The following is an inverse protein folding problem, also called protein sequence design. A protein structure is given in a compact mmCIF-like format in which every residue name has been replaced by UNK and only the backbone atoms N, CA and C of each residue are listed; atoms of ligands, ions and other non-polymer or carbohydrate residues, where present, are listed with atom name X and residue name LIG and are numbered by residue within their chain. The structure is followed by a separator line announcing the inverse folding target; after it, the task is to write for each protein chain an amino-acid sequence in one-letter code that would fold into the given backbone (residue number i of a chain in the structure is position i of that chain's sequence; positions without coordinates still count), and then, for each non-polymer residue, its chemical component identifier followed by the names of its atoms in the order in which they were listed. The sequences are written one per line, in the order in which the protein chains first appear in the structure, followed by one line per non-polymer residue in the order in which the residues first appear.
data_IF_233764418896
#
_entry.id   IF_233764418896
#
_cell.length_a   1.000
_cell.length_b   1.000
_cell.length_c   1.000
_cell.angle_alpha   90.00
_cell.angle_beta   90.00
_cell.angle_gamma   90.00
#
_symmetry.space_group_name_H-M   'P 1'
#
loop_
_entity.id
_entity.type
_entity.pdbx_description
1 polymer ?
#
# COMPACT_ATOMS: atom_id res chain seq x y z
N UNK A 1 -29.99 -13.89 5.60
CA UNK A 1 -28.44 -14.47 5.84
C UNK A 1 -27.70 -13.48 5.52
N UNK A 2 -27.19 -12.88 6.09
CA UNK A 2 -25.88 -11.55 6.11
C UNK A 2 -24.71 -12.79 5.96
N UNK A 3 -24.01 -13.01 4.98
CA UNK A 3 -22.84 -13.68 4.56
C UNK A 3 -21.87 -12.34 4.42
N UNK A 4 -21.74 -12.12 6.23
CA UNK A 4 -20.51 -11.68 6.21
C UNK A 4 -19.16 -12.42 6.28
N UNK A 5 -18.75 -11.71 5.18
CA UNK A 5 -17.33 -12.51 4.27
C UNK A 5 -16.33 -12.69 5.50
N UNK A 6 -16.17 -13.81 6.11
CA UNK A 6 -14.78 -13.80 6.91
C UNK A 6 -13.46 -12.96 6.34
N UNK A 7 -13.41 -12.99 5.18
CA UNK A 7 -12.74 -13.23 4.21
C UNK A 7 -12.25 -11.77 3.44
N UNK A 8 -13.17 -10.77 3.54
CA UNK A 8 -13.22 -9.37 3.06
C UNK A 8 -12.13 -8.64 3.80
N UNK A 9 -10.92 -8.14 3.30
CA UNK A 9 -9.89 -7.20 3.22
C UNK A 9 -10.62 -6.03 4.50
N UNK A 10 -9.77 -6.11 5.59
CA UNK A 10 -10.52 -4.74 6.59
C UNK A 10 -10.44 -3.47 5.76
N UNK A 11 -9.63 -3.32 4.98
CA UNK A 11 -9.23 -1.82 4.08
C UNK A 11 -9.45 -2.36 2.76
N UNK A 12 -9.73 -0.78 1.68
CA UNK A 12 -10.22 -0.85 0.81
C UNK A 12 -8.91 -1.18 -0.25
N UNK A 13 -7.95 -0.37 -0.16
CA UNK A 13 -6.57 0.05 -0.27
C UNK A 13 -5.48 -0.66 0.33
N UNK A 14 -4.59 -1.18 -0.31
CA UNK A 14 -3.43 -1.50 0.28
C UNK A 14 -1.97 -0.89 -0.61
N UNK A 15 -1.07 -0.64 -0.26
CA UNK A 15 0.07 0.06 -0.78
C UNK A 15 1.38 -0.74 -0.58
N UNK A 16 2.14 -1.20 -1.39
CA UNK A 16 3.66 -1.70 -1.40
C UNK A 16 4.52 -0.44 -1.34
N UNK A 17 5.62 -0.64 -0.82
CA UNK A 17 6.85 0.44 -0.42
C UNK A 17 7.50 -0.19 -0.32
N UNK A 18 8.35 -0.25 -1.79
CA UNK A 18 9.85 -0.83 -2.05
C UNK A 18 11.06 0.07 -2.29
N UNK A 19 11.76 0.06 -0.80
CA UNK A 19 13.03 0.67 -1.20
C UNK A 19 14.32 0.08 -1.97
N UNK A 20 14.42 0.93 -2.38
CA UNK A 20 16.07 0.73 -3.28
C UNK A 20 17.01 0.46 -2.54
N UNK A 21 17.40 0.62 -1.35
CA UNK A 21 18.04 0.64 -0.44
C UNK A 21 17.40 -0.17 0.88
N UNK A 22 18.04 -1.44 1.62
CA UNK A 22 16.77 -2.00 2.33
C UNK A 22 17.58 -1.35 4.07
N UNK A 23 16.22 -0.48 4.49
CA UNK A 23 16.43 -0.01 5.37
C UNK A 23 16.43 -0.83 6.56
N UNK A 24 17.79 -1.09 7.86
CA UNK A 24 18.41 -1.27 8.73
C UNK A 24 17.13 -1.58 9.77
N UNK A 25 16.47 -2.71 9.78
CA UNK A 25 15.69 -3.33 10.56
C UNK A 25 14.27 -3.26 10.19
N UNK A 26 13.94 -2.51 8.96
CA UNK A 26 12.76 -2.28 8.31
C UNK A 26 12.50 -3.44 6.87
N UNK A 27 13.45 -3.50 6.29
CA UNK A 27 13.59 -4.91 5.26
C UNK A 27 13.60 -3.61 4.11
N UNK A 28 13.64 -4.05 2.92
CA UNK A 28 13.65 -3.44 1.74
C UNK A 28 11.98 -3.22 1.11
N UNK A 29 10.47 -3.81 2.24
CA UNK A 29 9.61 -3.68 1.93
C UNK A 29 8.74 -3.12 2.83
N UNK A 30 7.38 -1.93 3.00
CA UNK A 30 6.45 -1.74 3.98
C UNK A 30 5.56 -2.08 3.29
N UNK A 31 4.48 -2.59 3.73
CA UNK A 31 3.01 -2.80 3.44
C UNK A 31 2.72 -1.50 4.43
N UNK A 32 1.37 -0.72 3.56
CA UNK A 32 0.40 0.01 4.42
C UNK A 32 -0.90 -0.12 3.89
N UNK A 33 -1.67 -0.01 4.66
CA UNK A 33 -3.43 -0.12 4.43
C UNK A 33 -4.17 0.91 4.52
N UNK A 34 -5.46 1.20 4.02
CA UNK A 34 -6.01 2.35 4.40
C UNK A 34 -7.24 2.15 3.27
N UNK A 35 -8.54 2.68 3.81
CA UNK A 35 -9.50 2.72 3.14
C UNK A 35 -9.84 3.43 2.38
N UNK A 36 -9.60 4.91 1.97
CA UNK A 36 -9.42 5.86 1.35
C UNK A 36 -7.92 5.79 0.53
N UNK A 37 -8.00 6.30 -0.80
CA UNK A 37 -6.94 6.10 -1.75
C UNK A 37 -6.02 7.30 -1.39
N UNK A 38 -6.81 8.20 -0.97
CA UNK A 38 -5.72 10.13 -0.25
C UNK A 38 -4.86 9.03 0.48
N UNK A 39 -5.99 8.45 1.78
CA UNK A 39 -5.02 8.31 2.83
C UNK A 39 -3.87 7.03 2.88
N UNK A 40 -3.94 6.18 1.80
CA UNK A 40 -3.19 4.91 1.65
C UNK A 40 -1.84 5.69 1.30
N UNK A 41 -2.24 7.03 0.12
CA UNK A 41 -1.15 7.67 -0.35
C UNK A 41 -0.11 8.00 0.67
N UNK A 42 -0.85 8.90 1.35
CA UNK A 42 -0.14 10.08 2.64
C UNK A 42 0.87 8.78 3.98
N UNK A 43 -0.10 7.75 3.61
CA UNK A 43 0.59 6.77 4.48
C UNK A 43 2.25 6.63 3.84
N UNK A 44 1.70 6.18 2.56
CA UNK A 44 2.75 5.65 1.91
C UNK A 44 4.10 6.70 1.72
N UNK A 45 3.74 8.01 1.83
CA UNK A 45 4.83 9.29 1.45
C UNK A 45 5.49 9.49 2.72
N UNK A 46 4.80 9.13 4.19
CA UNK A 46 4.99 9.21 5.26
C UNK A 46 6.27 8.12 5.49
N UNK A 47 6.06 6.81 5.12
CA UNK A 47 6.40 5.90 5.29
C UNK A 47 7.95 5.47 4.30
N UNK A 48 8.01 6.79 3.56
CA UNK A 48 9.01 6.80 2.67
C UNK A 48 9.99 7.39 3.46
N UNK A 49 9.89 8.76 4.39
CA UNK A 49 10.78 9.17 4.99
C UNK A 49 11.60 9.83 4.39
N UNK A 50 11.70 10.35 3.28
CA UNK A 50 12.64 11.14 2.19
C UNK A 50 13.73 10.33 1.39
N UNK A 51 13.37 8.73 1.44
CA UNK A 51 14.01 7.60 0.91
C UNK A 51 13.59 7.59 -0.86
N UNK A 52 14.00 7.11 -1.86
CA UNK A 52 13.68 6.66 -3.17
C UNK A 52 13.32 5.59 -3.08
N UNK A 53 11.66 5.54 -3.29
CA UNK A 53 10.65 4.42 -3.01
C UNK A 53 10.16 4.33 -3.98
N UNK A 54 9.63 3.04 -4.79
CA UNK A 54 8.67 2.50 -5.67
C UNK A 54 7.69 2.05 -4.42
N UNK A 55 6.59 2.87 -5.20
CA UNK A 55 5.28 2.66 -4.93
C UNK A 55 4.02 1.67 -5.54
N UNK A 56 3.21 0.71 -5.12
CA UNK A 56 2.54 0.18 -5.83
C UNK A 56 0.85 0.06 -4.64
N UNK A 57 0.14 0.69 -5.20
CA UNK A 57 -1.56 0.74 -4.88
C UNK A 57 -2.11 -0.35 -5.26
N UNK A 58 -3.00 -0.92 -4.75
CA UNK A 58 -4.01 -1.85 -4.85
C UNK A 58 -5.20 -1.61 -4.54
N UNK A 59 -6.36 -1.86 -5.30
CA UNK A 59 -7.67 -1.49 -4.79
C UNK A 59 -8.97 -3.06 -4.37
N UNK A 60 -9.71 -3.31 -3.13
CA UNK A 60 -10.24 -4.04 -3.73
C UNK A 60 -11.96 -3.93 -3.36
N UNK A 61 -13.08 -4.43 -3.43
CA UNK A 61 -12.98 -5.66 -4.29
C UNK A 61 -13.63 -5.53 -5.68
N UNK A 62 -12.45 -6.15 -6.60
CA UNK A 62 -12.20 -6.59 -7.77
C UNK A 62 -11.99 -7.88 -8.26
N UNK A 63 -12.69 -8.38 -7.02
CA UNK A 63 -12.36 -10.19 -7.76
C UNK A 63 -11.22 -10.27 -7.07
N UNK A 64 -10.27 -9.83 -7.81
CA UNK A 64 -8.60 -9.78 -7.06
C UNK A 64 -8.44 -8.50 -6.94
N UNK A 65 -7.22 -8.41 -5.97
CA UNK A 65 -6.18 -6.94 -5.59
C UNK A 65 -6.16 -6.28 -7.46
N UNK A 66 -6.23 -5.42 -7.90
CA UNK A 66 -6.17 -5.02 -8.90
C UNK A 66 -5.10 -3.55 -8.56
N UNK A 67 -4.09 -3.54 -9.09
CA UNK A 67 -2.83 -2.45 -9.00
C UNK A 67 -3.33 -0.73 -9.73
N UNK A 68 -3.89 0.11 -9.10
CA UNK A 68 -4.91 1.33 -9.66
C UNK A 68 -3.88 2.29 -9.43
N UNK A 69 -2.56 2.36 -8.97
CA UNK A 69 -1.44 3.40 -8.87
C UNK A 69 -0.01 2.89 -8.96
N UNK A 70 1.05 3.25 -9.38
CA UNK A 70 1.83 3.19 -9.27
C UNK A 70 3.14 4.43 -9.65
N UNK A 71 3.73 4.94 -8.58
CA UNK A 71 4.70 5.99 -8.95
C UNK A 71 5.88 5.40 -7.97
N UNK A 72 7.23 6.61 -8.53
CA UNK A 72 7.89 6.74 -7.51
C UNK A 72 8.15 7.80 -6.90
N UNK A 73 8.51 7.61 -5.24
CA UNK A 73 8.37 9.24 -4.54
C UNK A 73 10.30 9.28 -4.39
N UNK A 74 10.95 10.61 -4.11
CA UNK A 74 11.91 11.35 -3.94
C UNK A 74 13.40 10.80 -4.87
N UNK A 75 12.68 10.55 -6.32
CA UNK A 75 13.46 10.47 -7.35
C UNK A 75 14.64 11.68 -7.63
#
# INVERSE_FOLDING_TARGET
MNTNSLRSPKHKFSAEICFDIPLKGIGSVIGVTANDLSDVEHYAAISAQGHPVYVTIAEYPHFDWSIVNEYNLNK
#
